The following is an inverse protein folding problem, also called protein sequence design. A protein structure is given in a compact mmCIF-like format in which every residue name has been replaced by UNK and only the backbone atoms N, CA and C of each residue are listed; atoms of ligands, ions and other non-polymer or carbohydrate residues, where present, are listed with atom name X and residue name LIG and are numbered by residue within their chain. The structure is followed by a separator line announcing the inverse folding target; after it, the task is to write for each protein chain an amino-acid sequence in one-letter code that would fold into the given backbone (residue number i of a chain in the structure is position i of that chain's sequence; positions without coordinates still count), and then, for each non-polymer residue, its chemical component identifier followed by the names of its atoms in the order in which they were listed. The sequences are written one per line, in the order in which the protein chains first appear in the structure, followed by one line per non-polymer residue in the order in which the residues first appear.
data_IF_772733368846
#
_entry.id   IF_772733368846
#
_cell.length_a   1.000
_cell.length_b   1.000
_cell.length_c   1.000
_cell.angle_alpha   90.00
_cell.angle_beta   90.00
_cell.angle_gamma   90.00
#
_symmetry.space_group_name_H-M   'P 1'
#
loop_
_entity.id
_entity.type
_entity.pdbx_description
1 polymer ?
#
# COMPACT_ATOMS: atom_id res chain seq x y z
N UNK A 1 16.62 -21.03 -8.93
CA UNK A 1 15.02 -20.25 -9.57
C UNK A 1 14.78 -19.48 -9.11
N UNK A 2 13.85 -18.57 -9.70
CA UNK A 2 13.58 -17.07 -9.58
C UNK A 2 12.51 -16.91 -8.43
N UNK A 3 12.79 -16.06 -7.32
CA UNK A 3 11.68 -15.58 -6.88
C UNK A 3 10.74 -15.02 -7.10
N UNK A 4 9.76 -15.41 -6.62
CA UNK A 4 8.30 -14.29 -7.29
C UNK A 4 7.88 -13.60 -6.17
N UNK A 5 7.44 -12.27 -6.35
CA UNK A 5 6.69 -11.44 -5.65
C UNK A 5 5.78 -10.53 -5.97
N UNK A 6 4.86 -11.06 -5.36
CA UNK A 6 3.51 -10.26 -5.91
C UNK A 6 3.01 -8.95 -4.71
N UNK A 7 2.40 -8.22 -5.01
CA UNK A 7 1.77 -7.20 -4.03
C UNK A 7 0.56 -6.97 -3.81
N UNK A 8 -0.15 -6.93 -2.77
CA UNK A 8 -1.59 -6.15 -2.96
C UNK A 8 -1.40 -5.08 -1.57
N UNK A 9 -2.29 -4.35 -2.26
CA UNK A 9 -2.64 -3.40 -1.21
C UNK A 9 -3.81 -3.65 -0.45
N UNK A 10 -3.47 -3.44 0.80
CA UNK A 10 -4.69 -3.98 1.83
C UNK A 10 -5.74 -2.06 2.39
N UNK A 11 -4.81 -1.42 2.16
CA UNK A 11 -5.25 -0.39 3.13
C UNK A 11 -4.45 1.13 2.03
N UNK A 12 -5.54 2.13 1.78
CA UNK A 12 -4.51 3.55 1.06
C UNK A 12 -4.82 4.65 2.91
N UNK A 13 -3.55 5.26 2.88
CA UNK A 13 -3.83 6.44 3.90
C UNK A 13 -4.61 7.36 2.96
N UNK A 14 -4.90 8.30 3.11
CA UNK A 14 -5.36 9.48 2.79
C UNK A 14 -5.15 10.66 3.55
N UNK A 15 -4.06 10.24 4.48
CA UNK A 15 -4.08 11.31 6.16
C UNK A 15 -2.56 12.09 5.02
N UNK A 16 -1.99 13.31 5.75
CA UNK A 16 -0.49 13.82 5.74
C UNK A 16 0.51 12.94 6.31
N UNK A 17 0.19 11.77 6.57
CA UNK A 17 1.03 10.98 7.09
C UNK A 17 2.27 10.33 6.30
N UNK A 18 3.62 10.28 6.44
CA UNK A 18 4.84 9.61 5.51
C UNK A 18 3.84 8.01 5.25
N UNK A 19 3.18 7.28 5.93
CA UNK A 19 3.01 5.75 5.52
C UNK A 19 1.72 6.16 4.44
N UNK A 20 1.74 5.92 3.25
CA UNK A 20 0.66 6.45 2.33
C UNK A 20 0.27 4.58 2.05
N UNK A 21 0.53 3.72 2.38
CA UNK A 21 -0.34 2.18 1.94
C UNK A 21 0.16 1.02 3.44
N UNK A 22 -0.73 0.35 3.17
CA UNK A 22 -0.62 -0.96 4.04
C UNK A 22 -0.50 -1.79 3.09
N UNK A 23 0.39 -2.80 3.21
CA UNK A 23 0.26 -3.96 2.01
C UNK A 23 0.52 -5.58 2.49
N UNK A 24 0.09 -6.55 1.77
CA UNK A 24 0.71 -7.68 2.29
C UNK A 24 1.56 -8.32 0.53
N UNK A 25 3.00 -8.90 0.91
CA UNK A 25 3.65 -9.23 -0.11
C UNK A 25 2.88 -10.67 -0.42
N UNK A 26 3.28 -11.77 -1.15
CA UNK A 26 2.90 -12.94 -1.54
C UNK A 26 4.07 -13.33 -2.31
N UNK A 27 5.16 -14.58 -1.27
CA UNK A 27 5.88 -14.86 -1.91
C UNK A 27 6.37 -16.53 -2.38
N UNK A 28 6.37 -16.32 -3.97
CA UNK A 28 6.45 -17.70 -4.30
C UNK A 28 5.11 -18.36 -4.98
N UNK A 29 3.85 -17.43 -4.30
CA UNK A 29 2.63 -17.78 -4.37
C UNK A 29 2.55 -18.64 -2.86
N UNK A 30 3.55 -18.58 -2.38
CA UNK A 30 3.00 -19.84 -1.03
C UNK A 30 3.22 -19.30 0.59
N UNK A 31 4.02 -17.86 0.42
CA UNK A 31 3.86 -17.23 1.51
C UNK A 31 3.70 -15.74 1.55
N UNK A 32 3.22 -15.91 3.04
CA UNK A 32 2.60 -13.98 2.60
C UNK A 32 3.05 -13.23 3.99
N UNK A 33 3.71 -12.16 3.70
CA UNK A 33 3.75 -11.21 4.35
C UNK A 33 3.25 -9.85 5.01
N UNK A 34 2.89 -10.06 5.64
CA UNK A 34 1.36 -9.05 6.01
C UNK A 34 2.18 -7.84 6.99
N UNK A 35 1.42 -6.46 6.57
CA UNK A 35 2.13 -5.48 7.60
C UNK A 35 3.28 -4.51 6.86
N UNK A 36 3.46 -5.06 5.87
CA UNK A 36 4.64 -4.04 5.17
C UNK A 36 3.67 -2.97 4.34
N UNK A 37 4.86 -1.84 4.85
CA UNK A 37 4.42 -0.35 4.62
C UNK A 37 5.08 0.22 3.48
N UNK A 38 4.37 0.93 3.07
CA UNK A 38 4.84 1.86 1.74
C UNK A 38 4.79 3.31 2.48
N UNK A 39 6.37 3.86 2.21
CA UNK A 39 6.33 5.26 2.98
C UNK A 39 6.87 6.10 2.37
N UNK A 40 6.35 7.47 1.94
CA UNK A 40 7.24 8.51 1.53
C UNK A 40 8.48 8.87 1.66
N UNK A 41 9.15 8.89 1.32
CA UNK A 41 10.54 9.24 1.63
C UNK A 41 10.91 10.57 1.11
N UNK A 42 12.41 11.30 1.21
CA UNK A 42 12.98 12.49 0.21
C UNK A 42 13.12 12.01 -1.06
N UNK A 43 13.68 10.54 -1.16
CA UNK A 43 13.98 10.56 -2.83
C UNK A 43 12.70 9.27 -3.30
N UNK A 44 11.42 9.62 -2.81
CA UNK A 44 10.39 8.25 -3.18
C UNK A 44 9.63 7.63 -2.17
N UNK A 45 8.79 6.46 -2.76
CA UNK A 45 8.40 5.91 -2.07
C UNK A 45 9.30 4.17 -1.69
N UNK A 46 9.70 3.97 -0.85
CA UNK A 46 9.91 2.81 -0.04
C UNK A 46 9.03 2.04 0.65
N UNK A 47 9.70 0.94 0.68
CA UNK A 47 8.79 -0.24 1.30
C UNK A 47 9.26 -0.31 2.79
N UNK A 48 9.01 -0.46 3.86
CA UNK A 48 9.13 -0.96 4.92
C UNK A 48 8.30 -2.02 5.37
N UNK A 49 9.36 -3.08 6.07
CA UNK A 49 8.81 -4.13 6.51
C UNK A 49 8.18 -4.77 8.06
N UNK A 50 7.72 -5.23 8.04
CA UNK A 50 7.27 -5.39 9.35
C UNK A 50 8.52 -5.92 10.55
N UNK A 51 8.39 -4.94 11.30
CA UNK A 51 9.34 -5.08 12.47
C UNK A 51 9.08 -4.91 13.90
N UNK A 52 9.80 -5.43 14.52
CA UNK A 52 9.86 -5.33 16.27
C UNK A 52 10.60 -4.58 16.49
N UNK A 53 10.51 -3.86 17.84
CA UNK A 53 11.41 -3.05 18.33
C UNK A 53 11.95 -3.77 19.57
N UNK A 54 13.33 -3.62 19.66
CA UNK A 54 14.05 -4.35 21.43
C UNK A 54 14.94 -3.09 21.79
N UNK A 55 15.24 -3.17 22.64
CA UNK A 55 15.81 -2.00 23.57
C UNK A 55 16.77 -2.66 24.14
N UNK A 56 18.11 -2.61 23.98
CA UNK A 56 19.35 -2.86 24.52
C UNK A 56 19.30 -2.10 26.11
N UNK A 57 20.90 -2.49 26.58
CA UNK A 57 21.42 -2.19 27.82
C UNK A 57 21.18 -1.21 28.30
N UNK A 58 21.66 -0.31 26.94
CA UNK A 58 22.10 1.30 27.34
C UNK A 58 20.42 1.81 27.22
N UNK A 59 19.31 1.06 26.79
CA UNK A 59 18.10 1.93 26.62
C UNK A 59 18.13 2.72 25.33
N UNK A 60 18.71 2.52 23.96
CA UNK A 60 18.43 2.62 22.87
C UNK A 60 17.60 1.56 21.59
N UNK A 61 16.90 1.95 21.38
CA UNK A 61 15.71 1.25 20.20
C UNK A 61 16.20 1.16 19.38
N UNK A 62 15.89 -0.32 19.11
CA UNK A 62 16.22 -1.15 17.59
C UNK A 62 15.12 -1.52 17.05
N UNK A 63 14.99 -1.42 15.70
CA UNK A 63 13.93 -2.21 15.09
C UNK A 63 14.84 -3.32 14.27
N UNK A 64 14.13 -4.26 14.31
CA UNK A 64 14.38 -6.01 14.05
C UNK A 64 13.67 -6.39 12.86
N UNK A 65 13.38 -6.79 11.61
CA UNK A 65 12.56 -6.53 10.55
C UNK A 65 12.12 -8.49 11.26
N UNK A 66 11.23 -8.60 11.13
CA UNK A 66 10.51 -9.85 10.85
C UNK A 66 11.14 -10.70 9.81
N UNK A 67 10.75 -9.66 8.36
CA UNK A 67 11.41 -10.59 7.43
C UNK A 67 11.42 -9.47 6.59
N UNK A 68 12.58 -9.71 5.16
CA UNK A 68 13.34 -8.87 4.72
C UNK A 68 14.14 -9.55 3.37
N UNK A 69 13.89 -8.58 2.31
CA UNK A 69 15.04 -9.05 1.16
C UNK A 69 16.38 -9.44 1.35
N UNK A 70 16.86 -9.99 0.69
CA UNK A 70 18.77 -10.11 1.38
C UNK A 70 19.53 -9.93 0.29
N UNK A 71 18.24 -9.85 -1.13
CA UNK A 71 19.68 -9.66 -1.98
C UNK A 71 18.80 -8.39 -2.98
N UNK A 72 19.64 -7.66 -3.70
CA UNK A 72 19.10 -7.16 -4.51
C UNK A 72 18.02 -6.79 -5.08
N UNK A 73 18.51 -7.79 -5.99
CA UNK A 73 17.00 -8.67 -6.67
C UNK A 73 15.81 -8.84 -6.14
N UNK A 74 16.09 -9.55 -4.98
CA UNK A 74 14.74 -9.44 -4.25
C UNK A 74 14.41 -8.35 -3.59
N UNK A 75 14.96 -7.03 -3.33
CA UNK A 75 14.80 -5.98 -2.68
C UNK A 75 14.13 -4.86 -4.16
N UNK A 76 14.82 -4.94 -5.07
CA UNK A 76 14.20 -4.32 -5.79
C UNK A 76 12.87 -4.91 -6.93
N UNK A 77 12.29 -6.17 -6.31
CA UNK A 77 11.46 -6.96 -7.24
C UNK A 77 9.93 -6.73 -5.92
N UNK A 78 10.46 -6.14 -4.68
CA UNK A 78 9.89 -6.37 -3.51
C UNK A 78 8.61 -4.70 -4.03
N UNK A 79 10.41 -3.35 -3.80
CA UNK A 79 9.87 -2.38 -4.69
C UNK A 79 9.50 -2.07 -5.76
N UNK A 80 9.51 -2.61 -6.66
CA UNK A 80 8.97 -2.31 -8.11
C UNK A 80 7.04 -3.28 -7.56
N UNK A 81 7.19 -4.21 -7.24
CA UNK A 81 5.85 -4.78 -7.15
C UNK A 81 4.96 -4.09 -6.49
N UNK A 82 5.35 -2.90 -5.04
CA UNK A 82 4.94 -2.51 -4.20
C UNK A 82 3.94 -0.98 -4.72
N UNK A 83 5.08 -0.14 -5.53
CA UNK A 83 4.92 0.81 -6.10
C UNK A 83 3.82 0.78 -7.30
N UNK A 84 4.13 -0.28 -7.98
CA UNK A 84 2.67 -1.14 -9.30
C UNK A 84 1.61 -0.80 -8.19
N UNK A 85 1.93 -1.78 -7.53
CA UNK A 85 0.28 -2.13 -6.56
C UNK A 85 -0.81 -0.49 -6.36
N UNK A 86 0.75 0.06 -5.67
CA UNK A 86 -0.24 1.52 -5.23
C UNK A 86 -0.69 2.40 -6.51
N UNK A 87 0.00 2.34 -7.32
CA UNK A 87 -0.33 3.09 -8.15
C UNK A 87 -1.55 2.89 -9.08
N UNK A 88 -1.76 1.40 -8.90
CA UNK A 88 -2.99 0.93 -9.65
C UNK A 88 -4.38 1.43 -8.98
N UNK A 89 -4.14 0.79 -6.97
CA UNK A 89 -4.90 1.47 -6.03
C UNK A 89 -5.01 2.81 -6.06
N UNK A 90 -4.37 3.59 -6.54
CA UNK A 90 -4.95 4.98 -6.45
C UNK A 90 -5.63 5.36 -7.18
N UNK A 91 -5.17 5.29 -8.23
CA UNK A 91 -5.80 4.93 -9.82
C UNK A 91 -7.53 4.78 -9.53
N UNK A 92 -7.30 3.52 -9.41
CA UNK A 92 -8.82 2.88 -9.12
C UNK A 92 -9.73 3.57 -8.28
N UNK A 93 -8.64 4.01 -7.25
CA UNK A 93 -9.80 5.05 -6.12
C UNK A 93 -9.80 6.67 -7.07
N UNK A 94 -9.12 6.62 -7.81
CA UNK A 94 -9.16 8.24 -8.37
C UNK A 94 -10.60 7.93 -9.44
N UNK A 95 -10.61 7.03 -10.27
CA UNK A 95 -11.68 6.44 -11.34
C UNK A 95 -12.72 6.41 -10.22
N UNK A 96 -12.95 5.62 -9.28
CA UNK A 96 -14.29 5.48 -8.53
C UNK A 96 -14.97 7.08 -7.80
N UNK A 97 -13.51 8.04 -7.25
CA UNK A 97 -14.38 9.25 -7.48
C UNK A 97 -15.16 10.16 -8.32
N UNK A 98 -14.14 9.83 -9.05
CA UNK A 98 -14.80 11.02 -10.16
C UNK A 98 -16.14 10.25 -11.30
N UNK A 99 -16.62 8.81 -10.91
CA UNK A 99 -17.56 8.31 -11.16
C UNK A 99 -19.03 9.27 -10.29
N UNK A 100 -18.40 8.86 -8.86
CA UNK A 100 -19.05 9.31 -8.26
C UNK A 100 -19.74 10.50 -8.40
N UNK A 101 -18.26 11.49 -8.45
CA UNK A 101 -19.05 12.77 -8.79
C UNK A 101 -19.79 13.32 -10.03
N UNK A 102 -19.44 12.32 -10.90
CA UNK A 102 -19.90 12.75 -12.21
C UNK A 102 -21.67 12.58 -12.03
N UNK A 103 -22.11 11.26 -11.49
CA UNK A 103 -23.22 10.86 -10.79
C UNK A 103 -24.07 11.98 -10.18
N UNK A 104 -22.92 12.59 -9.16
CA UNK A 104 -23.71 13.96 -8.00
C UNK A 104 -24.37 14.78 -9.21
N UNK A 105 -23.33 15.16 -10.09
CA UNK A 105 -23.20 16.52 -10.83
C UNK A 105 -24.18 16.07 -12.12
N UNK A 106 -25.05 14.50 -12.15
CA UNK A 106 -25.83 14.48 -12.87
C UNK A 106 -27.17 14.20 -12.48
N UNK A 107 -27.40 14.10 -11.20
CA UNK A 107 -28.33 13.89 -10.27
C UNK A 107 -29.55 15.23 -10.42
N UNK A 108 -28.93 16.88 -10.01
CA UNK A 108 -29.49 17.41 -9.80
C UNK A 108 -30.87 17.62 -11.00
N UNK A 109 -31.27 17.08 -11.77
CA UNK A 109 -32.58 17.00 -12.40
C UNK A 109 -33.29 15.71 -12.52
N UNK A 110 -33.52 15.64 -11.77
CA UNK A 110 -34.46 14.68 -11.73
C UNK A 110 -34.94 14.12 -10.69
N UNK A 111 -34.72 14.38 -10.86
CA UNK A 111 -34.68 13.16 -10.11
C UNK A 111 -35.09 12.56 -9.27
N UNK A 112 -34.64 12.02 -9.21
CA UNK A 112 -34.91 11.54 -8.33
C UNK A 112 -34.52 11.01 -7.47
N UNK A 113 -35.37 10.94 -7.60
CA UNK A 113 -34.95 10.19 -6.80
C UNK A 113 -34.39 9.50 -6.37
N UNK A 114 -34.91 8.69 -7.04
CA UNK A 114 -34.28 7.75 -6.92
C UNK A 114 -34.17 6.88 -6.38
N UNK A 115 -33.81 7.01 -6.75
CA UNK A 115 -33.61 7.00 -5.88
C UNK A 115 -32.80 6.50 -5.71
N UNK A 116 -32.86 6.27 -5.68
CA UNK A 116 -32.16 6.03 -5.45
C UNK A 116 -31.58 6.06 -4.34
N UNK A 117 -31.73 5.63 -4.45
CA UNK A 117 -31.01 6.25 -3.78
C UNK A 117 -30.46 6.31 -3.59
N UNK A 118 -30.84 6.02 -3.75
CA UNK A 118 -30.07 6.32 -3.23
C UNK A 118 -29.45 6.34 -2.93
#
# INVERSE_FOLDING_TARGET
MATTVAARIDRLNNDDSKTKAYATLTINDAFAIHGVRLIQGKNGLFASMPSRTLTNEQGETEYVPFANPITKEASDAVRTCLVNAYNEAVEAQSEFNDMLNSDIEEVPDEEEPLTQSM
#
